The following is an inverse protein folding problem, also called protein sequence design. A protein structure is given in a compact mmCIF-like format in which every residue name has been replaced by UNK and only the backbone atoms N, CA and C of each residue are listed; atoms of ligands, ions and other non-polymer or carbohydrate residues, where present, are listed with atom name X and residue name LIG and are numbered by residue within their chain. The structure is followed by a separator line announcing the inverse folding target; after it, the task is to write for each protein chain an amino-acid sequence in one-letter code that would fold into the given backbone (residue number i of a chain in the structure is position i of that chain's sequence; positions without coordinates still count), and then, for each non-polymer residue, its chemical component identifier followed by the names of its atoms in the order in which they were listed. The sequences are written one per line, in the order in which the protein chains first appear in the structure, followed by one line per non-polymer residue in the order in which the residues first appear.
data_IF_607042372337
#
_entry.id   IF_607042372337
#
_cell.length_a   1.000
_cell.length_b   1.000
_cell.length_c   1.000
_cell.angle_alpha   90.00
_cell.angle_beta   90.00
_cell.angle_gamma   90.00
#
_symmetry.space_group_name_H-M   'P 1'
#
loop_
_entity.id
_entity.type
_entity.pdbx_description
1 polymer ?
#
# COMPACT_ATOMS: atom_id res chain seq x y z
N UNK A 1 -4.20 18.57 6.31
CA UNK A 1 -5.73 17.78 6.98
C UNK A 1 -5.28 17.57 8.39
N UNK A 2 -5.89 16.88 9.55
CA UNK A 2 -5.95 16.46 10.42
C UNK A 2 -5.30 15.40 10.80
N UNK A 3 -4.19 14.72 9.95
CA UNK A 3 -4.02 13.46 10.13
C UNK A 3 -4.56 12.09 10.31
N UNK A 4 -6.08 12.21 10.13
CA UNK A 4 -6.69 11.43 10.64
C UNK A 4 -6.52 10.15 9.62
N UNK A 5 -5.98 10.16 8.17
CA UNK A 5 -5.88 8.73 7.32
C UNK A 5 -4.47 8.38 7.57
N UNK A 6 -3.99 8.96 8.44
CA UNK A 6 -2.35 8.60 9.04
C UNK A 6 -2.64 7.50 9.81
N UNK A 7 -3.38 7.80 11.22
CA UNK A 7 -3.79 7.43 12.29
C UNK A 7 -4.78 5.81 12.07
N UNK A 8 -5.84 6.06 10.72
CA UNK A 8 -6.87 4.85 10.10
C UNK A 8 -5.80 3.76 10.22
N UNK A 9 -5.17 4.48 8.55
CA UNK A 9 -3.95 3.18 8.06
C UNK A 9 -3.18 2.85 8.98
N UNK A 10 -2.59 3.42 10.24
CA UNK A 10 -1.90 2.71 11.15
C UNK A 10 -2.75 1.83 11.65
N UNK A 11 -3.48 2.38 12.38
CA UNK A 11 -4.73 0.97 13.05
C UNK A 11 -5.17 -0.13 12.50
N UNK A 12 -5.11 0.34 10.90
CA UNK A 12 -5.65 -0.55 9.84
C UNK A 12 -4.98 -2.05 10.17
N UNK A 13 -3.10 -0.99 9.85
CA UNK A 13 -1.98 -2.32 9.45
C UNK A 13 -1.73 -2.83 10.38
N UNK A 14 -2.09 -2.25 11.95
CA UNK A 14 -1.36 -2.94 13.15
C UNK A 14 -2.25 -4.08 13.19
N UNK A 15 -3.52 -3.74 13.17
CA UNK A 15 -4.93 -5.09 13.34
C UNK A 15 -4.60 -5.89 11.98
N UNK A 16 -4.34 -6.03 10.89
CA UNK A 16 -4.20 -6.59 9.98
C UNK A 16 -2.97 -7.49 10.35
N UNK A 17 -2.18 -6.98 10.83
CA UNK A 17 -0.52 -7.55 10.94
C UNK A 17 -0.82 -8.84 12.33
N UNK A 18 -1.45 -8.45 13.20
CA UNK A 18 -1.92 -9.23 14.22
C UNK A 18 -3.16 -10.05 14.46
N UNK A 19 -3.38 -10.26 13.27
CA UNK A 19 -4.76 -11.09 12.37
C UNK A 19 -3.70 -12.24 11.55
N UNK A 20 -2.71 -11.92 11.00
CA UNK A 20 -1.41 -12.96 10.26
C UNK A 20 -2.13 -12.03 8.96
N UNK A 21 -2.92 -11.60 8.80
CA UNK A 21 -2.88 -10.80 7.16
C UNK A 21 -1.85 -10.73 6.32
N UNK A 22 -1.47 -11.73 5.27
CA UNK A 22 -0.29 -11.46 4.43
C UNK A 22 -0.35 -10.07 3.76
N UNK A 23 -1.51 -9.57 3.38
CA UNK A 23 -0.93 -8.42 2.42
C UNK A 23 -2.11 -7.40 2.92
N UNK A 24 -1.91 -5.97 2.47
CA UNK A 24 -3.26 -5.02 2.36
C UNK A 24 -3.43 -4.78 0.87
N UNK A 25 -4.16 -5.01 -0.21
CA UNK A 25 -4.32 -4.58 -1.77
C UNK A 25 -5.58 -3.40 -1.68
N UNK A 26 -5.76 -2.57 -2.43
CA UNK A 26 -6.65 -1.42 -2.27
C UNK A 26 -5.71 -0.42 -3.79
N UNK A 27 -7.04 -0.01 -4.48
CA UNK A 27 -6.68 0.85 -5.50
C UNK A 27 -7.72 2.35 -5.69
N UNK A 28 -7.00 3.52 -6.01
CA UNK A 28 -6.90 4.82 -6.04
C UNK A 28 -6.87 5.42 -7.17
N UNK A 29 -7.42 6.47 -6.91
CA UNK A 29 -7.08 7.44 -8.37
C UNK A 29 -5.66 7.76 -8.33
N UNK A 30 -5.36 7.95 -9.57
CA UNK A 30 -3.89 8.22 -10.11
C UNK A 30 -3.34 9.91 -10.05
N UNK A 31 -4.36 10.38 -9.98
CA UNK A 31 -3.97 12.21 -9.47
C UNK A 31 -4.78 12.51 -7.79
N UNK A 32 -5.11 11.31 -7.08
CA UNK A 32 -4.93 11.70 -5.56
C UNK A 32 -4.22 11.44 -4.81
N UNK A 33 -3.31 12.73 -4.88
CA UNK A 33 -2.12 13.13 -4.10
C UNK A 33 -2.15 12.78 -2.78
N UNK A 34 -3.06 12.87 -1.98
CA UNK A 34 -3.68 12.87 -0.42
C UNK A 34 -3.65 11.28 -0.15
N UNK A 35 -4.05 10.66 -0.98
CA UNK A 35 -4.20 8.92 -0.89
C UNK A 35 -2.74 8.33 -1.25
N UNK A 36 -2.28 8.53 -2.17
CA UNK A 36 -0.77 8.38 -2.98
C UNK A 36 0.44 8.62 -1.85
N UNK A 37 0.29 10.08 -1.10
CA UNK A 37 1.36 10.22 0.01
C UNK A 37 1.20 9.64 1.25
N UNK A 38 -0.25 9.74 1.30
CA UNK A 38 -0.45 8.59 2.84
C UNK A 38 -0.12 6.98 2.55
N UNK A 39 -0.38 6.43 1.68
CA UNK A 39 0.20 5.07 1.34
C UNK A 39 1.83 5.50 1.36
N UNK A 40 2.42 5.73 0.43
CA UNK A 40 3.59 5.72 0.31
C UNK A 40 4.40 6.22 1.80
N UNK A 41 4.17 6.74 2.80
CA UNK A 41 4.44 6.61 3.95
C UNK A 41 4.00 5.55 4.90
N UNK A 42 3.48 4.80 4.89
CA UNK A 42 3.42 3.11 5.12
C UNK A 42 3.91 1.96 4.31
N UNK A 43 4.60 2.67 3.38
CA UNK A 43 5.64 1.64 2.35
C UNK A 43 4.80 0.89 1.00
N UNK A 44 3.51 1.14 0.80
CA UNK A 44 2.49 0.71 0.22
C UNK A 44 3.47 1.58 -1.55
N UNK A 45 3.67 -0.26 -2.38
CA UNK A 45 4.21 -0.29 -3.60
C UNK A 45 2.43 0.33 -4.28
N UNK A 46 3.14 1.38 -5.52
CA UNK A 46 1.86 2.04 -6.30
C UNK A 46 2.21 1.27 -7.44
N UNK A 47 1.22 0.78 -8.40
CA UNK A 47 1.62 0.69 -9.72
C UNK A 47 0.36 0.77 -10.57
N UNK A 48 0.97 1.22 -11.31
CA UNK A 48 -0.54 1.90 -12.52
C UNK A 48 -1.50 0.52 -12.69
N UNK A 49 -2.61 0.56 -12.73
CA UNK A 49 -3.72 -0.10 -13.06
C UNK A 49 -3.35 -1.00 -14.02
N UNK A 50 -3.46 -2.10 -14.44
CA UNK A 50 -3.82 -2.67 -15.96
C UNK A 50 -5.31 -2.18 -16.31
N UNK A 51 -5.94 -2.58 -15.53
CA UNK A 51 -7.95 -2.11 -16.15
C UNK A 51 -8.08 -0.78 -16.26
N UNK A 52 -7.43 0.17 -15.56
CA UNK A 52 -8.02 1.51 -16.16
C UNK A 52 -6.78 2.61 -15.83
N UNK A 53 -6.59 3.14 -16.54
CA UNK A 53 -5.57 4.26 -16.52
C UNK A 53 -5.62 5.39 -15.87
N UNK A 54 -6.84 5.62 -15.45
CA UNK A 54 -6.99 6.49 -14.44
C UNK A 54 -6.66 6.15 -12.99
N UNK A 55 -6.07 4.94 -12.53
CA UNK A 55 -6.57 4.24 -11.03
C UNK A 55 -4.80 3.32 -11.13
N UNK A 56 -4.61 3.62 -9.78
CA UNK A 56 -3.22 2.61 -9.52
C UNK A 56 -3.49 1.47 -8.49
N UNK A 57 -2.89 0.76 -8.55
CA UNK A 57 -2.75 -0.89 -7.46
C UNK A 57 -1.91 -0.28 -6.84
N UNK A 58 -2.81 -0.59 -5.35
CA UNK A 58 -2.10 0.05 -3.50
C UNK A 58 -1.96 -1.25 -3.47
N UNK A 59 -0.67 -1.86 -2.94
CA UNK A 59 -0.02 -3.15 -2.05
C UNK A 59 0.65 -2.81 -0.92
N UNK A 60 0.62 -3.47 -0.17
CA UNK A 60 1.76 -3.74 1.09
C UNK A 60 1.62 -4.94 2.15
N UNK A 61 2.91 -5.81 1.75
CA UNK A 61 3.12 -7.15 2.04
C UNK A 61 3.45 -6.78 3.57
N UNK A 62 2.67 -7.76 4.71
CA UNK A 62 2.61 -7.26 5.71
C UNK A 62 3.67 -8.26 6.54
N UNK A 63 4.41 -9.28 6.16
CA UNK A 63 5.60 -9.74 6.07
C UNK A 63 5.90 -10.67 5.23
N UNK A 64 6.44 -9.63 4.25
CA UNK A 64 7.88 -10.02 3.42
C UNK A 64 8.25 -11.16 3.51
N UNK A 65 8.16 -11.81 2.91
CA UNK A 65 9.24 -13.18 2.90
C UNK A 65 10.52 -12.35 2.18
N UNK A 66 11.72 -12.43 3.30
CA UNK A 66 12.95 -11.89 2.26
C UNK A 66 13.17 -11.85 0.89
N UNK A 67 13.26 -10.14 0.41
CA UNK A 67 13.18 -10.21 -0.74
C UNK A 67 14.69 -10.91 -1.54
N UNK A 68 14.15 -11.99 -1.89
CA UNK A 68 14.93 -12.73 -2.87
C UNK A 68 15.46 -12.05 -3.54
N UNK A 69 17.15 -11.48 -4.05
CA UNK A 69 17.61 -10.42 -5.02
C UNK A 69 17.33 -11.42 -6.45
N UNK A 70 16.73 -9.91 -6.99
CA UNK A 70 16.28 -10.10 -8.18
C UNK A 70 17.09 -10.12 -9.40
N UNK A 71 17.03 -11.77 -9.66
CA UNK A 71 18.18 -12.29 -11.12
C UNK A 71 18.91 -11.12 -11.83
N UNK A 72 19.65 -11.31 -11.30
CA UNK A 72 21.01 -10.55 -12.31
C UNK A 72 20.84 -11.33 -13.66
N UNK A 73 20.19 -10.26 -14.87
CA UNK A 73 20.30 -10.43 -16.25
C UNK A 73 21.98 -10.98 -16.76
#
# INVERSE_FOLDING_TARGET
GQGLGYILLDKLIAYCRRRGTRQIVGEALAHNKGVLDLVRHFDFKVDPSADDAGTVMLRLDLFPENASPASAD
#
